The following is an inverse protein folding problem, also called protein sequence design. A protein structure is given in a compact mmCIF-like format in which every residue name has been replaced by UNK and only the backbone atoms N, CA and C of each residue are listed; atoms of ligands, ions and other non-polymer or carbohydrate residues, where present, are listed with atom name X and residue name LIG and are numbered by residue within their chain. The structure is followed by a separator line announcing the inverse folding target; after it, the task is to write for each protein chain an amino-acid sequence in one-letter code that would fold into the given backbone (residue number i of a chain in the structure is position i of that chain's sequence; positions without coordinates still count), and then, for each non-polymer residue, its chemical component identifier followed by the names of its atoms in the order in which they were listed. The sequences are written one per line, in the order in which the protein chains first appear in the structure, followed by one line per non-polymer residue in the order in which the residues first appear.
data_IF_016260276940
#
_entry.id   IF_016260276940
#
_cell.length_a   1.000
_cell.length_b   1.000
_cell.length_c   1.000
_cell.angle_alpha   90.00
_cell.angle_beta   90.00
_cell.angle_gamma   90.00
#
_symmetry.space_group_name_H-M   'P 1'
#
loop_
_entity.id
_entity.type
_entity.pdbx_description
1 polymer ?
#
# COMPACT_ATOMS: atom_id res chain seq x y z
N UNK A 1 -9.48 29.09 31.88
CA UNK A 1 -7.97 29.88 31.19
C UNK A 1 -7.20 28.00 30.98
N UNK A 2 -7.36 26.92 30.81
CA UNK A 2 -6.92 25.86 30.31
C UNK A 2 -6.03 25.82 28.90
N UNK A 3 -4.67 25.70 29.15
CA UNK A 3 -4.11 25.33 27.33
C UNK A 3 -4.41 24.14 27.31
N UNK A 4 -4.72 23.50 26.32
CA UNK A 4 -4.68 22.23 25.31
C UNK A 4 -3.09 22.18 24.93
N UNK A 5 -2.27 22.03 25.14
CA UNK A 5 -0.82 21.98 24.32
C UNK A 5 -1.26 20.56 23.55
N UNK A 6 -1.77 20.34 22.61
CA UNK A 6 -1.63 18.92 21.72
C UNK A 6 -0.60 19.10 21.39
N UNK A 7 0.06 17.67 21.67
CA UNK A 7 1.13 16.58 21.61
C UNK A 7 1.23 16.76 20.24
N UNK A 8 2.10 17.60 19.41
CA UNK A 8 1.84 16.73 17.72
C UNK A 8 2.54 15.63 17.59
N UNK A 9 1.93 14.44 17.97
CA UNK A 9 2.53 12.84 18.09
C UNK A 9 2.65 12.77 16.02
N UNK A 10 3.71 12.99 15.57
CA UNK A 10 4.31 12.66 14.56
C UNK A 10 4.72 11.12 14.26
N UNK A 11 3.33 10.56 13.89
CA UNK A 11 3.43 9.17 13.73
C UNK A 11 4.25 8.75 12.31
N UNK A 12 5.39 8.41 12.47
CA UNK A 12 6.78 7.71 11.61
C UNK A 12 6.41 6.41 11.48
N UNK A 13 5.64 6.09 10.51
CA UNK A 13 5.16 5.05 9.53
C UNK A 13 6.93 4.30 9.61
N UNK A 14 7.99 4.97 9.63
CA UNK A 14 8.80 4.35 9.11
C UNK A 14 9.37 3.14 10.29
N UNK A 15 9.66 2.95 11.14
CA UNK A 15 10.56 2.28 11.71
C UNK A 15 10.10 0.25 11.90
N UNK A 16 8.60 0.27 11.11
CA UNK A 16 7.97 -1.11 11.12
C UNK A 16 7.84 -1.42 9.62
N UNK A 17 8.07 -1.25 8.59
CA UNK A 17 7.58 -1.56 7.21
C UNK A 17 9.32 -2.56 7.24
N UNK A 18 9.14 -3.75 7.53
CA UNK A 18 10.15 -4.67 6.87
C UNK A 18 11.01 -4.62 5.40
N UNK A 19 12.31 -4.85 5.16
CA UNK A 19 12.59 -4.39 4.40
C UNK A 19 12.07 -5.90 2.99
N UNK A 20 11.87 -5.66 1.80
CA UNK A 20 11.49 -6.65 1.19
C UNK A 20 12.67 -7.50 0.58
N UNK A 21 12.78 -8.90 0.69
CA UNK A 21 13.72 -9.17 0.52
C UNK A 21 13.88 -9.92 -1.31
N UNK A 22 15.19 -9.81 -1.46
CA UNK A 22 15.45 -10.36 -2.80
C UNK A 22 15.87 -9.03 -3.47
N UNK A 23 16.09 -8.91 -4.79
CA UNK A 23 15.39 -7.76 -6.13
C UNK A 23 14.39 -7.53 -5.84
N UNK A 24 14.11 -6.02 -6.51
CA UNK A 24 12.83 -5.48 -7.12
C UNK A 24 12.52 -6.30 -8.06
N UNK A 25 11.40 -6.57 -8.19
CA UNK A 25 10.72 -7.25 -9.37
C UNK A 25 10.69 -5.89 -10.79
N UNK A 26 11.00 -6.55 -11.81
CA UNK A 26 11.14 -5.67 -12.81
C UNK A 26 9.54 -5.39 -13.59
N UNK A 27 9.43 -4.30 -13.78
CA UNK A 27 8.34 -3.35 -14.23
C UNK A 27 8.37 -2.89 -16.16
N UNK A 28 7.27 -3.31 -16.40
CA UNK A 28 7.10 -2.32 -18.06
C UNK A 28 6.58 -1.60 -17.75
N UNK A 29 7.28 -0.05 -18.07
CA UNK A 29 6.63 1.51 -17.50
C UNK A 29 5.74 1.51 -19.36
N UNK A 30 4.59 2.27 -18.39
CA UNK A 30 3.39 2.65 -19.87
C UNK A 30 2.25 3.30 -18.77
N UNK A 31 1.13 2.86 -20.03
CA UNK A 31 0.18 3.68 -19.05
C UNK A 31 -0.87 2.09 -18.27
N UNK A 32 -0.49 1.14 -18.56
CA UNK A 32 -0.58 0.50 -17.54
C UNK A 32 0.79 -0.17 -17.49
N UNK A 33 1.48 0.46 -15.60
CA UNK A 33 2.87 0.17 -15.49
C UNK A 33 2.82 -1.18 -15.02
N UNK A 34 2.84 -2.41 -15.33
CA UNK A 34 2.88 -3.75 -14.64
C UNK A 34 4.08 -3.81 -14.52
N UNK A 35 4.20 -4.96 -13.43
CA UNK A 35 5.16 -6.21 -13.17
C UNK A 35 5.12 -7.25 -13.64
N UNK A 36 6.38 -7.57 -14.18
CA UNK A 36 6.84 -8.73 -14.53
C UNK A 36 7.72 -9.79 -14.12
N UNK A 37 6.65 -10.56 -13.56
CA UNK A 37 7.15 -11.68 -12.65
C UNK A 37 7.60 -11.56 -11.44
N UNK A 38 8.25 -12.20 -10.68
CA UNK A 38 8.44 -12.22 -9.42
C UNK A 38 7.26 -12.18 -8.48
N UNK A 39 5.99 -12.47 -8.73
CA UNK A 39 5.15 -12.73 -7.86
C UNK A 39 4.58 -14.11 -8.01
N UNK A 40 3.68 -13.98 -6.35
CA UNK A 40 3.03 -15.47 -5.86
C UNK A 40 2.17 -15.74 -6.39
N UNK A 41 1.51 -16.85 -5.74
CA UNK A 41 -0.14 -16.94 -6.43
C UNK A 41 -0.83 -16.32 -6.93
N UNK A 42 -1.66 -16.19 -7.53
CA UNK A 42 -2.93 -15.17 -8.10
C UNK A 42 -3.88 -15.55 -7.10
N UNK A 43 -4.28 -16.82 -6.31
CA UNK A 43 -4.88 -16.51 -5.06
C UNK A 43 -5.05 -16.24 -4.21
N UNK A 44 -3.92 -16.01 -3.70
CA UNK A 44 -3.36 -14.88 -2.25
C UNK A 44 -4.20 -13.47 -2.56
N UNK A 45 -3.17 -13.31 -3.66
CA UNK A 45 -3.51 -11.97 -4.50
C UNK A 45 -4.72 -11.70 -4.02
N UNK A 46 -6.03 -13.46 -4.86
CA UNK A 46 -7.17 -12.30 -5.15
C UNK A 46 -7.85 -12.72 -3.48
N UNK A 47 -7.53 -14.00 -2.67
CA UNK A 47 -7.90 -13.72 -1.68
C UNK A 47 -6.97 -12.49 -0.39
N UNK A 48 -6.65 -12.16 -0.92
CA UNK A 48 -6.49 -10.86 -0.02
C UNK A 48 -6.94 -9.70 -0.80
N UNK A 49 -7.41 -9.31 -2.06
CA UNK A 49 -8.22 -8.75 -2.82
C UNK A 49 -9.97 -8.81 -2.08
N UNK A 50 -10.04 -9.98 -1.91
CA UNK A 50 -11.65 -9.98 -1.46
C UNK A 50 -11.67 -9.80 -0.01
N UNK A 51 -10.97 -10.02 1.26
CA UNK A 51 -10.71 -8.84 2.33
C UNK A 51 -10.78 -7.51 2.41
N UNK A 52 -10.04 -7.39 0.88
CA UNK A 52 -9.65 -5.51 1.16
C UNK A 52 -11.59 -5.24 0.83
N UNK A 53 -12.16 -5.99 0.03
CA UNK A 53 -13.41 -5.71 -0.71
C UNK A 53 -14.25 -5.74 1.00
N UNK A 54 -14.24 -6.56 1.64
CA UNK A 54 -15.26 -6.61 2.78
C UNK A 54 -14.92 -5.37 3.95
N UNK A 55 -14.02 -4.51 3.35
CA UNK A 55 -13.65 -3.24 4.51
C UNK A 55 -15.38 -2.20 4.78
N UNK A 56 -14.91 -1.70 5.44
CA UNK A 56 -16.23 -0.68 5.44
C UNK A 56 -16.72 0.07 4.86
N UNK A 57 -17.17 0.48 3.58
CA UNK A 57 -17.68 1.62 2.70
C UNK A 57 -16.51 1.37 1.34
N UNK A 58 -16.17 0.14 0.80
CA UNK A 58 -15.80 -0.09 -0.28
C UNK A 58 -16.83 -0.89 -0.87
N UNK A 59 -16.22 0.05 -2.05
CA UNK A 59 -16.92 -0.13 -3.36
C UNK A 59 -16.19 -0.83 -4.44
N UNK A 60 -16.19 -2.21 -4.47
CA UNK A 60 -15.79 -2.80 -5.84
C UNK A 60 -15.97 -2.97 -7.16
N UNK A 61 -15.42 -2.93 -8.40
CA UNK A 61 -15.84 -2.92 -9.69
C UNK A 61 -14.85 -3.81 -10.85
N UNK A 62 -15.56 -4.53 -11.80
CA UNK A 62 -14.78 -4.37 -13.02
C UNK A 62 -14.87 -3.20 -13.36
N UNK A 63 -13.31 -2.52 -14.02
CA UNK A 63 -13.46 -1.87 -14.64
C UNK A 63 -13.20 -1.95 -16.01
N UNK A 64 -14.35 -1.83 -16.95
CA UNK A 64 -13.87 -2.33 -18.26
C UNK A 64 -12.93 -1.98 -19.33
N UNK A 65 -11.89 -2.05 -19.12
CA UNK A 65 -10.33 -1.52 -19.79
C UNK A 65 -10.00 -3.32 -20.69
N UNK A 66 -10.97 -3.33 -21.98
CA UNK A 66 -10.76 -4.40 -22.57
C UNK A 66 -10.76 -5.98 -22.07
N UNK A 67 -10.30 -6.66 -22.50
CA UNK A 67 -9.97 -8.09 -21.68
C UNK A 67 -9.22 -8.21 -20.61
N UNK A 68 -8.65 -7.28 -19.34
CA UNK A 68 -7.35 -7.13 -18.36
C UNK A 68 -8.68 -7.13 -17.53
N UNK A 69 -8.50 -8.35 -16.62
CA UNK A 69 -8.87 -8.66 -15.46
C UNK A 69 -8.34 -7.74 -14.18
N UNK A 70 -9.39 -6.59 -14.26
CA UNK A 70 -8.96 -5.72 -13.29
C UNK A 70 -9.94 -5.50 -12.43
N UNK A 71 -9.69 -4.87 -10.72
CA UNK A 71 -10.91 -4.61 -9.65
C UNK A 71 -10.04 -3.01 -9.70
N UNK A 72 -11.14 -2.36 -9.27
CA UNK A 72 -11.33 -1.12 -9.42
C UNK A 72 -12.14 -0.90 -7.94
N UNK A 73 -10.82 -0.40 -6.56
CA UNK A 73 -11.11 -0.33 -5.19
C UNK A 73 -11.31 1.42 -4.76
N UNK A 74 -12.91 1.20 -4.85
CA UNK A 74 -12.97 2.54 -4.45
C UNK A 74 -14.16 2.91 -3.16
N UNK A 75 -13.89 4.08 -2.16
CA UNK A 75 -14.50 4.63 -1.19
C UNK A 75 -16.07 4.81 -1.73
N UNK A 76 -16.83 4.54 -0.65
CA UNK A 76 -18.52 5.29 -0.62
C UNK A 76 -17.81 6.65 -0.68
N UNK A 77 -19.02 7.46 -1.25
CA UNK A 77 -19.69 8.81 -1.72
C UNK A 77 -19.45 9.39 0.24
N UNK A 78 -20.24 8.64 0.75
CA UNK A 78 -20.47 9.30 2.28
C UNK A 78 -19.23 9.51 3.03
N UNK A 79 -18.17 8.70 2.33
CA UNK A 79 -16.79 8.96 3.16
C UNK A 79 -15.73 9.37 2.61
N UNK A 80 -15.53 9.91 1.09
CA UNK A 80 -14.81 10.32 0.50
C UNK A 80 -14.25 11.33 0.89
N UNK A 81 -13.04 12.00 0.86
CA UNK A 81 -12.25 12.83 0.77
C UNK A 81 -12.78 13.92 -0.40
N UNK A 82 -13.02 15.02 0.11
CA UNK A 82 -12.97 15.55 -1.38
C UNK A 82 -11.31 16.28 -2.28
N UNK A 83 -10.56 16.02 -1.58
CA UNK A 83 -9.08 16.04 -2.12
C UNK A 83 -9.01 14.91 -2.97
N UNK A 84 -8.34 15.59 -4.67
CA UNK A 84 -8.54 14.59 -5.56
C UNK A 84 -6.78 14.07 -5.97
N UNK A 85 -5.91 14.67 -4.43
CA UNK A 85 -4.23 13.90 -4.65
C UNK A 85 -4.58 12.51 -3.75
N UNK A 86 -5.56 12.38 -3.52
CA UNK A 86 -5.39 10.90 -2.38
C UNK A 86 -6.09 9.65 -3.34
N UNK A 87 -6.64 10.20 -4.68
CA UNK A 87 -7.12 9.08 -5.44
C UNK A 87 -6.74 8.33 -6.31
N UNK A 88 -6.65 7.37 -7.16
CA UNK A 88 -5.86 7.75 -8.65
C UNK A 88 -7.25 8.34 -9.39
N UNK A 89 -8.13 7.77 -9.46
CA UNK A 89 -9.30 8.99 -10.21
C UNK A 89 -10.35 8.77 -9.31
N UNK A 90 -11.12 9.43 -9.52
CA UNK A 90 -12.31 9.72 -8.86
C UNK A 90 -12.57 9.30 -7.46
N UNK A 91 -13.31 8.69 -6.90
CA UNK A 91 -13.15 7.64 -5.86
C UNK A 91 -11.97 6.38 -5.72
N UNK A 92 -11.22 5.97 -6.30
CA UNK A 92 -10.37 4.91 -6.67
C UNK A 92 -8.91 5.36 -5.73
N UNK A 93 -9.12 4.79 -4.73
CA UNK A 93 -7.38 4.80 -3.73
C UNK A 93 -6.88 3.48 -4.21
N UNK A 94 -7.30 2.24 -4.47
CA UNK A 94 -6.65 1.02 -5.13
C UNK A 94 -7.14 0.58 -6.50
N UNK A 95 -6.29 -0.04 -7.07
CA UNK A 95 -6.65 -0.86 -8.63
C UNK A 95 -5.64 -2.52 -7.98
N UNK A 96 -6.56 -3.31 -8.98
CA UNK A 96 -5.44 -4.64 -8.74
C UNK A 96 -5.85 -5.34 -10.35
N UNK A 97 -4.69 -5.55 -11.25
CA UNK A 97 -4.73 -6.33 -12.09
C UNK A 97 -4.39 -7.65 -12.04
N UNK A 98 -5.21 -8.87 -12.10
CA UNK A 98 -5.02 -10.13 -12.25
C UNK A 98 -4.02 -10.91 -13.18
N UNK A 99 -4.36 -10.54 -14.34
CA UNK A 99 -3.71 -11.38 -15.67
C UNK A 99 -2.04 -10.87 -16.13
N UNK A 100 -1.75 -9.56 -15.17
CA UNK A 100 -0.12 -9.33 -15.11
C UNK A 100 -0.54 -8.61 -13.63
N UNK A 101 -0.12 -9.42 -12.70
CA UNK A 101 -0.36 -9.05 -11.07
C UNK A 101 0.91 -7.79 -10.98
N UNK A 102 -0.49 -7.21 -10.88
CA UNK A 102 -0.01 -5.24 -9.87
C UNK A 102 -1.38 -4.58 -9.74
N UNK A 103 -0.45 -4.01 -8.26
CA UNK A 103 -1.46 -3.53 -7.51
C UNK A 103 -0.94 -1.99 -7.49
N UNK A 104 -1.92 -1.03 -7.66
CA UNK A 104 -1.61 0.10 -7.57
C UNK A 104 -2.48 1.14 -6.39
N UNK A 105 -1.60 1.92 -5.11
CA UNK A 105 -2.16 2.39 -4.51
C UNK A 105 -2.06 3.76 -4.84
N UNK A 106 -3.05 4.62 -3.82
CA UNK A 106 -2.45 6.48 -3.36
C UNK A 106 -2.11 6.31 -1.84
N UNK A 107 -0.58 6.09 -1.86
CA UNK A 107 -0.40 6.57 -0.56
C UNK A 107 0.40 7.94 -0.02
N UNK A 108 -0.33 8.48 1.30
CA UNK A 108 0.55 9.42 1.66
C UNK A 108 2.16 9.67 1.41
N UNK A 109 2.74 10.87 0.99
CA UNK A 109 3.86 10.95 0.56
C UNK A 109 5.30 10.34 1.17
N UNK A 110 4.88 10.42 2.74
CA UNK A 110 5.60 9.71 3.26
C UNK A 110 5.67 7.73 3.33
N UNK A 111 4.24 7.90 3.56
CA UNK A 111 4.39 6.26 3.41
C UNK A 111 5.58 5.61 1.93
N UNK A 112 4.73 6.43 0.74
CA UNK A 112 5.14 5.98 -0.53
C UNK A 112 6.91 6.08 -0.34
N UNK A 113 7.45 7.16 0.04
CA UNK A 113 8.90 7.42 0.41
C UNK A 113 9.48 5.96 0.76
N UNK A 114 8.81 5.74 2.04
CA UNK A 114 9.64 4.10 2.84
C UNK A 114 9.26 3.07 2.07
N UNK A 115 7.83 3.02 1.35
CA UNK A 115 8.00 1.43 0.60
C UNK A 115 8.69 1.85 -0.82
N UNK A 116 9.36 2.93 -0.89
CA UNK A 116 10.00 2.80 -2.17
C UNK A 116 11.46 2.22 -1.74
N UNK A 117 11.88 3.01 -0.53
CA UNK A 117 13.26 3.00 0.14
C UNK A 117 13.47 1.13 0.59
N UNK A 118 12.24 0.78 1.19
CA UNK A 118 12.02 -0.50 1.88
C UNK A 118 11.95 -1.74 0.40
N UNK A 119 11.56 -1.21 -0.62
CA UNK A 119 11.69 -2.36 -1.94
C UNK A 119 10.31 -2.89 -1.94
N UNK A 120 9.25 -2.03 -1.55
CA UNK A 120 8.08 -2.55 -1.61
C UNK A 120 7.24 -2.07 -2.60
N UNK A 121 7.58 -1.34 -3.58
CA UNK A 121 7.13 0.20 -4.24
C UNK A 121 7.84 0.96 -5.50
N UNK A 122 7.48 1.62 -6.50
CA UNK A 122 7.73 2.59 -7.15
C UNK A 122 6.85 3.57 -7.77
N UNK A 123 7.50 4.71 -7.69
CA UNK A 123 6.30 5.68 -8.24
C UNK A 123 5.75 4.96 -9.98
N UNK A 124 4.33 5.33 -9.72
CA UNK A 124 3.48 4.90 -11.26
C UNK A 124 4.25 5.51 -12.07
N UNK A 125 4.65 5.44 -13.39
CA UNK A 125 4.94 5.91 -14.65
C UNK A 125 4.29 7.26 -15.15
N UNK A 126 3.17 7.19 -15.17
CA UNK A 126 2.14 8.39 -15.31
C UNK A 126 1.98 9.65 -14.27
N UNK A 127 2.81 9.76 -13.26
CA UNK A 127 2.72 10.68 -12.05
C UNK A 127 3.84 11.62 -12.57
N UNK A 128 5.21 11.19 -13.43
CA UNK A 128 6.38 11.61 -14.03
C UNK A 128 5.63 12.72 -15.10
N UNK A 129 3.81 12.76 -15.40
CA UNK A 129 3.32 13.60 -16.70
C UNK A 129 2.69 14.29 -15.46
N UNK A 130 2.12 14.05 -14.27
CA UNK A 130 1.16 14.82 -13.71
C UNK A 130 -0.39 14.34 -14.01
N UNK A 131 -0.08 12.84 -15.11
CA UNK A 131 -1.30 12.22 -15.16
C UNK A 131 -2.36 11.50 -13.91
N UNK A 132 -1.87 11.70 -13.16
CA UNK A 132 -2.22 10.48 -11.76
C UNK A 132 -1.31 11.67 -10.79
N UNK A 133 -1.71 11.57 -9.24
CA UNK A 133 -1.25 12.32 -8.02
C UNK A 133 0.26 11.47 -7.46
N UNK A 134 1.47 12.48 -7.17
CA UNK A 134 2.64 11.87 -7.01
C UNK A 134 2.43 10.73 -6.16
N UNK A 135 1.38 10.55 -4.99
CA UNK A 135 1.14 8.97 -4.65
C UNK A 135 1.19 7.79 -4.77
N UNK A 136 0.60 7.90 -5.99
CA UNK A 136 0.31 6.57 -6.88
C UNK A 136 1.68 5.69 -7.06
N UNK A 137 1.35 4.64 -6.70
CA UNK A 137 2.65 3.92 -6.53
C UNK A 137 2.28 2.56 -7.27
N UNK A 138 3.15 2.00 -7.91
CA UNK A 138 3.32 0.80 -7.92
C UNK A 138 3.54 0.12 -7.26
N UNK A 139 2.72 -1.26 -6.40
CA UNK A 139 3.31 -1.58 -5.23
C UNK A 139 3.21 -3.32 -5.46
N UNK A 140 4.40 -3.77 -5.62
CA UNK A 140 4.68 -4.86 -6.04
C UNK A 140 4.05 -6.26 -5.36
N UNK A 141 3.22 -7.16 -5.75
CA UNK A 141 2.69 -8.36 -5.49
C UNK A 141 3.44 -9.23 -4.69
N UNK A 142 2.96 -9.30 -3.42
CA UNK A 142 3.51 -10.35 -3.06
C UNK A 142 3.77 -11.84 -3.16
N UNK A 143 4.87 -12.55 -2.42
CA UNK A 143 5.31 -13.95 -2.83
C UNK A 143 5.10 -15.18 -1.71
N UNK A 144 4.36 -14.41 -1.23
CA UNK A 144 4.36 -15.14 0.13
C UNK A 144 3.70 -15.11 1.51
N UNK A 145 3.29 -15.08 2.57
CA UNK A 145 2.39 -15.14 3.63
C UNK A 145 2.76 -13.80 4.31
N UNK A 146 3.92 -13.29 4.39
CA UNK A 146 4.53 -12.65 5.13
C UNK A 146 4.44 -11.33 4.22
N UNK A 147 4.74 -11.46 2.75
CA UNK A 147 4.50 -10.35 2.19
C UNK A 147 2.59 -10.10 1.55
N UNK A 148 2.28 -10.76 1.77
CA UNK A 148 0.71 -10.04 2.02
C UNK A 148 0.81 -9.70 3.43
N UNK A 149 0.91 -10.05 4.23
CA UNK A 149 0.59 -9.00 5.31
C UNK A 149 0.93 -7.68 5.43
N UNK A 150 2.34 -7.41 4.42
CA UNK A 150 2.65 -6.08 4.01
C UNK A 150 1.77 -5.41 3.25
N UNK A 151 1.39 -6.05 2.08
CA UNK A 151 0.95 -5.63 1.12
C UNK A 151 -0.80 -5.19 1.66
N UNK A 152 -1.02 -6.05 2.83
CA UNK A 152 -2.80 -6.12 3.49
C UNK A 152 -2.23 -4.53 4.35
N UNK A 153 -1.26 -4.05 4.28
CA UNK A 153 -1.42 -3.11 5.33
C UNK A 153 -1.12 -1.91 4.89
N UNK A 154 -0.26 -1.80 3.44
CA UNK A 154 -0.37 -0.84 2.47
C UNK A 154 -1.80 -1.05 1.94
N UNK A 155 -2.86 -1.24 1.57
CA UNK A 155 -3.70 -1.35 1.65
C UNK A 155 -4.62 -0.61 2.35
N UNK A 156 -4.60 -0.72 3.79
CA UNK A 156 -4.91 -0.29 4.97
C UNK A 156 -4.69 1.02 4.89
N UNK A 157 -3.72 1.34 4.68
CA UNK A 157 -3.03 2.78 4.55
C UNK A 157 -4.04 3.74 3.48
N UNK A 158 -3.31 3.03 2.05
CA UNK A 158 -3.97 3.46 1.34
C UNK A 158 -6.08 4.03 1.16
N UNK A 159 -6.35 2.76 1.80
CA UNK A 159 -7.76 3.06 2.02
C UNK A 159 -7.92 4.00 3.50
N UNK A 160 -7.73 4.10 4.30
CA UNK A 160 -7.62 4.87 5.38
C UNK A 160 -7.37 6.55 4.78
N UNK A 161 -6.14 6.55 4.17
CA UNK A 161 -6.23 8.40 3.64
C UNK A 161 -6.79 8.54 2.53
N UNK A 162 -7.91 7.26 1.92
CA UNK A 162 -9.28 8.10 0.83
C UNK A 162 -10.71 8.48 1.80
N UNK A 163 -10.27 8.45 3.24
CA UNK A 163 -11.43 8.77 3.70
C UNK A 163 -11.41 10.31 4.29
N UNK A 164 -12.60 11.15 4.67
CA UNK A 164 -12.54 12.18 4.24
C UNK A 164 -11.79 12.83 5.88
N UNK A 165 -12.33 13.08 6.78
CA UNK A 165 -11.86 13.32 7.88
C UNK A 165 -10.67 12.87 8.12
N UNK A 166 -9.80 11.60 8.05
CA UNK A 166 -8.99 11.02 8.61
C UNK A 166 -7.79 11.14 7.80
N UNK A 167 -8.31 11.15 6.32
CA UNK A 167 -7.14 11.56 5.11
C UNK A 167 -6.04 13.05 5.01
N UNK A 168 -7.08 14.14 5.84
CA UNK A 168 -6.50 15.51 6.06
C UNK A 168 -5.46 15.24 7.42
N UNK A 169 -5.67 14.59 8.15
CA UNK A 169 -4.56 14.38 9.38
C UNK A 169 -3.94 13.73 9.63
N UNK A 170 -2.94 13.61 8.08
CA UNK A 170 -1.73 12.36 7.59
C UNK A 170 -0.78 12.48 8.27
N UNK A 171 -0.93 13.26 9.66
CA UNK A 171 0.17 13.23 10.30
C UNK A 171 0.31 11.93 11.78
N UNK A 172 -1.19 11.27 11.26
CA UNK A 172 -1.82 10.68 12.40
C UNK A 172 -2.30 9.09 12.08
N UNK A 173 -1.27 8.25 11.44
CA UNK A 173 -2.15 7.18 11.07
C UNK A 173 -1.08 6.15 12.08
N UNK A 174 -1.80 5.56 12.84
CA UNK A 174 -1.71 4.30 13.83
C UNK A 174 -2.15 2.95 12.67
N UNK A 175 -1.17 2.86 11.89
CA UNK A 175 -1.56 1.13 11.14
C UNK A 175 -1.13 0.13 12.28
N UNK A 176 -2.17 -0.64 12.41
CA UNK A 176 -1.83 -1.81 13.05
C UNK A 176 -1.12 -2.71 12.62
N UNK A 177 0.32 -2.54 12.16
CA UNK A 177 1.26 -3.84 11.61
C UNK A 177 0.93 -4.63 12.65
N UNK A 178 -0.28 -5.54 12.34
CA UNK A 178 -0.63 -6.92 13.24
C UNK A 178 0.63 -7.94 12.97
N UNK A 179 1.66 -7.51 13.78
CA UNK A 179 2.92 -9.06 13.91
C UNK A 179 3.54 -9.58 13.10
N UNK A 180 4.21 -9.49 12.36
CA UNK A 180 5.28 -9.85 11.88
C UNK A 180 6.26 -9.43 13.19
N UNK A 181 6.21 -10.30 14.25
CA UNK A 181 6.56 -10.51 15.42
C UNK A 181 8.18 -11.83 14.55
N UNK A 182 9.51 -10.66 14.22
CA UNK A 182 10.51 -11.51 13.69
C UNK A 182 11.27 -12.23 15.26
N UNK A 183 11.10 -13.23 15.64
CA UNK A 183 11.52 -14.26 16.70
C UNK A 183 13.12 -13.96 16.19
N UNK A 184 13.60 -13.02 16.34
CA UNK A 184 15.53 -13.19 16.13
C UNK A 184 15.98 -13.13 17.62
N UNK A 185 16.41 -14.86 17.72
CA UNK A 185 17.07 -15.21 18.78
C UNK A 185 17.94 -15.32 17.98
N UNK A 186 18.90 -14.12 18.59
CA UNK A 186 20.42 -14.20 18.44
C UNK A 186 21.22 -14.45 19.54
N UNK A 187 21.36 -16.24 18.83
CA UNK A 187 22.62 -16.89 20.11
C UNK A 187 23.98 -15.80 19.84
N UNK A 188 23.86 -14.96 21.28
CA UNK A 188 25.53 -14.81 21.27
C UNK A 188 25.99 -16.10 21.19
N UNK A 189 27.72 -16.20 20.61
CA UNK A 189 28.45 -16.62 20.57
C UNK A 189 29.05 -17.40 22.41
N UNK A 190 29.25 -18.36 22.30
CA UNK A 190 29.74 -18.18 23.93
C UNK A 190 31.16 -18.23 23.64
N UNK A 191 31.88 -17.22 24.45
CA UNK A 191 33.13 -16.86 24.45
C UNK A 191 33.84 -18.66 25.03
N UNK A 192 34.26 -19.25 24.17
CA UNK A 192 35.30 -20.35 24.82
C UNK A 192 36.60 -19.73 25.70
N UNK A 193 36.46 -19.89 27.09
CA UNK A 193 37.43 -19.69 28.14
C UNK A 193 38.28 -20.88 28.30
N UNK A 194 39.78 -20.55 27.63
CA UNK A 194 41.02 -21.80 27.50
C UNK A 194 42.18 -20.79 27.65
#
# INVERSE_FOLDING_TARGET
MDRFRGAKNLITISPSLPNRRGKRPITIRGPLHVQCGDHGDDRELRDLVDEVIAWPHIEAGPLPVGSVDLVSLQVGREVATGDPSVFITGREFGRVLFGAPTIYLTLPLSCAHWAIVRGWAEPHFSGSFGLVPPGVMVVYTPRDEQEVAVCRSLFWVSYNFSLTDRGRNSDEWNAPWVGVTHSSTIEEPVAAAG
#
